data_IF_320893228428
#
_entry.id   IF_320893228428
#
_cell.length_a   1.000
_cell.length_b   1.000
_cell.length_c   1.000
_cell.angle_alpha   90.00
_cell.angle_beta   90.00
_cell.angle_gamma   90.00
#
_symmetry.space_group_name_H-M   'P 1'
#
loop_
_entity.id
_entity.type
_entity.pdbx_description
1 polymer ?
#
# COMPACT_ATOMS: atom_id res chain seq x y z
N UNK A 1 -14.12 12.80 11.98
CA UNK A 1 -14.03 12.57 10.44
C UNK A 1 -15.43 12.75 9.98
N UNK A 2 -15.55 13.41 8.91
CA UNK A 2 -16.80 14.23 8.76
C UNK A 2 -17.51 13.11 7.61
N UNK A 3 -18.61 13.28 7.49
CA UNK A 3 -19.89 12.76 6.92
C UNK A 3 -19.54 12.51 5.11
N UNK A 4 -18.71 13.77 4.58
CA UNK A 4 -18.36 14.07 3.55
C UNK A 4 -17.45 12.42 2.74
N UNK A 5 -16.43 12.64 4.02
CA UNK A 5 -15.57 11.56 3.47
C UNK A 5 -16.13 10.13 3.68
N UNK A 6 -16.78 9.39 4.52
CA UNK A 6 -17.87 8.20 4.48
C UNK A 6 -18.53 8.17 3.25
N UNK A 7 -19.04 9.27 2.62
CA UNK A 7 -20.04 9.49 1.61
C UNK A 7 -19.25 9.07 0.03
N UNK A 8 -17.59 9.70 0.31
CA UNK A 8 -16.85 9.43 -0.67
C UNK A 8 -16.27 7.63 -1.09
N UNK A 9 -16.28 7.41 0.14
CA UNK A 9 -15.70 5.87 0.67
C UNK A 9 -16.95 4.82 -0.11
N UNK A 10 -18.11 5.09 0.23
CA UNK A 10 -19.64 4.74 -0.23
C UNK A 10 -18.84 4.40 -1.51
N UNK A 11 -18.82 5.71 -2.44
CA UNK A 11 -19.23 5.74 -3.86
C UNK A 11 -17.92 5.49 -4.79
N UNK A 12 -16.87 5.64 -4.19
CA UNK A 12 -15.61 4.56 -4.62
C UNK A 12 -15.70 3.40 -4.73
N UNK A 13 -16.34 2.10 -3.72
CA UNK A 13 -16.59 1.02 -3.07
C UNK A 13 -17.48 0.81 -4.68
N UNK A 14 -18.47 1.36 -5.04
CA UNK A 14 -19.58 1.23 -5.87
C UNK A 14 -18.55 1.26 -7.25
N UNK A 15 -18.01 2.23 -7.69
CA UNK A 15 -17.42 2.33 -8.77
C UNK A 15 -16.70 1.11 -9.34
N UNK A 16 -15.43 0.81 -8.27
CA UNK A 16 -14.28 -0.48 -8.64
C UNK A 16 -14.90 -1.31 -9.23
N UNK A 17 -16.26 -2.01 -9.40
CA UNK A 17 -16.60 -2.95 -9.81
C UNK A 17 -17.83 -2.75 -11.24
N UNK A 18 -18.04 -1.91 -11.56
CA UNK A 18 -18.34 -1.04 -12.93
C UNK A 18 -17.35 -1.58 -14.13
N UNK A 19 -16.23 -1.76 -13.73
CA UNK A 19 -15.46 -2.26 -14.92
C UNK A 19 -15.06 -3.39 -15.02
N UNK A 20 -15.50 -4.28 -14.06
CA UNK A 20 -15.62 -6.18 -14.46
C UNK A 20 -16.89 -6.19 -15.21
N UNK A 21 -17.85 -5.49 -15.31
CA UNK A 21 -19.08 -5.94 -16.26
C UNK A 21 -18.99 -5.73 -17.27
N UNK A 22 -18.16 -5.22 -17.66
CA UNK A 22 -17.70 -4.57 -18.91
C UNK A 22 -16.97 -5.43 -20.04
N UNK A 23 -16.46 -6.35 -19.58
CA UNK A 23 -15.31 -7.33 -20.39
C UNK A 23 -16.15 -8.55 -20.98
N UNK A 24 -17.49 -8.71 -20.62
CA UNK A 24 -17.92 -10.36 -20.84
C UNK A 24 -19.30 -10.49 -22.04
N UNK A 25 -18.80 -9.05 -23.21
CA UNK A 25 -19.74 -9.19 -24.22
C UNK A 25 -18.99 -8.73 -25.50
N UNK A 26 -18.16 -9.72 -26.32
CA UNK A 26 -18.23 -10.06 -27.60
C UNK A 26 -17.25 -11.20 -27.91
N UNK A 27 -17.70 -12.23 -28.19
CA UNK A 27 -16.87 -13.45 -28.72
C UNK A 27 -18.33 -14.43 -29.27
N UNK A 28 -18.85 -13.77 -30.68
CA UNK A 28 -19.51 -14.48 -31.55
C UNK A 28 -19.11 -14.73 -32.82
N UNK A 29 -18.49 -15.63 -33.42
CA UNK A 29 -17.86 -16.43 -34.47
C UNK A 29 -18.36 -15.59 -35.71
N UNK A 30 -17.48 -15.68 -36.93
CA UNK A 30 -17.73 -15.65 -38.20
C UNK A 30 -16.57 -15.90 -39.39
N UNK A 31 -16.78 -16.92 -39.66
CA UNK A 31 -16.44 -18.00 -40.74
C UNK A 31 -15.39 -17.69 -41.73
N UNK A 32 -14.26 -18.64 -41.76
CA UNK A 32 -13.56 -18.76 -43.35
C UNK A 32 -13.95 -18.16 -44.43
N UNK A 33 -13.23 -17.49 -45.24
CA UNK A 33 -12.87 -17.17 -46.55
C UNK A 33 -11.75 -17.13 -47.09
N UNK A 34 -10.72 -18.15 -47.26
CA UNK A 34 -9.27 -17.95 -48.22
C UNK A 34 -9.36 -17.57 -49.45
N UNK A 35 -8.65 -16.18 -49.72
CA UNK A 35 -8.26 -16.31 -51.26
C UNK A 35 -6.71 -15.35 -51.53
N UNK A 36 -6.23 -16.49 -51.71
CA UNK A 36 -4.67 -16.38 -52.30
C UNK A 36 -4.83 -14.97 -53.73
N UNK A 37 -4.05 -14.09 -53.67
CA UNK A 37 -3.33 -13.55 -54.97
C UNK A 37 -2.28 -12.80 -54.75
N UNK A 38 -1.23 -13.00 -54.90
CA UNK A 38 0.00 -12.26 -56.05
C UNK A 38 0.78 -11.44 -55.44
N UNK A 39 2.33 -12.12 -55.84
CA UNK A 39 3.22 -10.85 -55.23
C UNK A 39 3.26 -9.74 -56.58
N UNK A 40 3.94 -8.58 -56.56
CA UNK A 40 4.53 -7.92 -57.20
C UNK A 40 5.75 -6.93 -56.60
N UNK A 41 6.61 -5.90 -56.96
CA UNK A 41 7.72 -5.24 -56.92
C UNK A 41 7.66 -3.78 -57.34
N UNK A 42 8.30 -3.10 -56.65
CA UNK A 42 9.12 -2.20 -57.61
C UNK A 42 8.33 -0.57 -57.81
N UNK A 43 8.98 0.31 -57.88
CA UNK A 43 9.65 1.85 -58.35
C UNK A 43 8.32 2.32 -58.80
N UNK A 44 8.27 3.92 -58.29
CA UNK A 44 7.52 5.03 -58.84
C UNK A 44 8.84 6.37 -58.39
N UNK A 45 9.52 6.86 -59.18
CA UNK A 45 9.81 7.35 -60.89
C UNK A 45 9.05 8.65 -60.55
N UNK A 46 9.89 9.46 -60.58
CA UNK A 46 10.16 10.52 -60.73
C UNK A 46 9.62 11.58 -62.05
N UNK A 47 8.57 12.34 -61.91
CA UNK A 47 8.64 13.52 -62.91
C UNK A 47 8.04 14.92 -62.34
N UNK A 48 8.62 15.52 -62.96
CA UNK A 48 8.82 17.40 -63.21
C UNK A 48 7.48 18.17 -63.72
N UNK A 49 7.28 19.31 -63.01
CA UNK A 49 7.53 20.58 -63.42
C UNK A 49 5.88 21.40 -63.48
N UNK A 50 6.27 22.61 -63.79
CA UNK A 50 5.23 23.48 -63.91
C UNK A 50 3.79 23.89 -63.18
N UNK A 51 3.51 24.86 -62.52
CA UNK A 51 3.55 26.60 -62.75
C UNK A 51 2.33 27.61 -63.32
N UNK A 52 1.53 27.83 -62.44
CA UNK A 52 1.41 28.96 -62.74
C UNK A 52 0.51 30.23 -61.08
N UNK A 53 0.97 31.28 -61.53
CA UNK A 53 1.23 32.33 -60.92
C UNK A 53 0.03 32.96 -60.51
N UNK A 54 0.13 33.23 -59.15
CA UNK A 54 -0.67 34.83 -58.26
C UNK A 54 0.05 35.01 -57.70
N UNK A 55 0.34 35.79 -57.48
CA UNK A 55 1.19 37.35 -56.71
C UNK A 55 0.11 37.45 -55.49
N UNK A 56 0.34 36.78 -54.08
CA UNK A 56 -0.10 37.83 -52.85
C UNK A 56 1.03 38.04 -51.70
N UNK A 57 2.40 38.62 -52.13
CA UNK A 57 3.24 38.58 -51.57
C UNK A 57 2.95 38.99 -49.77
N UNK A 58 3.65 38.04 -49.27
CA UNK A 58 4.10 37.59 -48.14
C UNK A 58 5.24 37.58 -48.15
N UNK A 59 6.18 38.12 -47.35
CA UNK A 59 7.44 38.64 -47.53
C UNK A 59 8.38 37.40 -46.39
N UNK A 60 8.94 36.72 -46.90
CA UNK A 60 9.89 35.99 -46.18
C UNK A 60 10.75 36.36 -45.31
N UNK A 61 10.86 36.04 -44.21
CA UNK A 61 11.73 37.03 -43.19
C UNK A 61 12.70 35.47 -42.97
N UNK A 62 13.43 35.62 -43.88
CA UNK A 62 14.82 34.83 -44.29
C UNK A 62 15.20 34.12 -42.49
N UNK A 63 15.28 32.79 -42.02
CA UNK A 63 16.43 31.78 -41.18
C UNK A 63 16.48 32.70 -40.20
N UNK A 64 15.66 33.49 -39.32
CA UNK A 64 15.77 34.34 -38.00
C UNK A 64 16.00 32.93 -37.02
N UNK A 65 16.19 31.80 -37.38
CA UNK A 65 16.52 30.49 -36.76
C UNK A 65 17.64 29.85 -36.70
N UNK A 66 18.20 30.23 -37.82
CA UNK A 66 19.65 29.70 -38.07
C UNK A 66 20.48 30.59 -37.51
N UNK A 67 20.34 31.61 -37.56
CA UNK A 67 20.94 32.90 -37.04
C UNK A 67 21.05 33.32 -35.33
N UNK A 68 20.23 32.67 -34.71
CA UNK A 68 19.87 32.28 -33.64
C UNK A 68 20.52 31.07 -33.09
N UNK A 69 21.28 30.18 -33.68
CA UNK A 69 21.74 29.07 -33.04
C UNK A 69 23.55 29.78 -33.14
N UNK A 70 24.13 30.75 -33.29
CA UNK A 70 25.29 30.99 -32.99
C UNK A 70 25.56 32.18 -32.94
N UNK A 71 24.79 33.06 -32.39
CA UNK A 71 25.71 33.96 -31.52
C UNK A 71 24.31 34.60 -30.28
N UNK A 72 24.94 33.53 -28.84
CA UNK A 72 24.42 34.16 -27.37
C UNK A 72 23.19 33.39 -26.88
N UNK A 73 23.06 32.32 -27.16
CA UNK A 73 22.30 31.29 -26.40
C UNK A 73 23.14 30.74 -25.27
N UNK A 74 24.12 31.25 -25.06
CA UNK A 74 24.67 30.28 -23.91
C UNK A 74 24.61 31.79 -22.93
N UNK A 75 24.50 31.04 -21.89
CA UNK A 75 23.72 31.65 -20.31
C UNK A 75 22.20 32.11 -20.00
N UNK A 76 21.33 30.60 -20.48
CA UNK A 76 20.44 30.52 -19.10
C UNK A 76 20.21 29.10 -18.71
N UNK A 77 21.74 28.74 -18.85
CA UNK A 77 22.15 27.51 -17.86
C UNK A 77 22.29 27.80 -16.59
N UNK A 78 21.35 28.19 -15.67
CA UNK A 78 21.73 27.48 -14.35
C UNK A 78 21.52 26.23 -13.85
N UNK A 79 22.91 25.66 -14.02
CA UNK A 79 22.42 24.11 -13.42
C UNK A 79 21.11 23.73 -12.68
N UNK A 80 20.26 22.82 -13.10
CA UNK A 80 19.20 22.44 -11.96
C UNK A 80 19.96 21.41 -10.63
N UNK A 81 19.97 22.31 -10.02
CA UNK A 81 20.34 21.66 -8.63
C UNK A 81 19.60 20.60 -8.07
N UNK A 82 21.00 19.27 -8.41
CA UNK A 82 20.18 17.64 -7.98
C UNK A 82 19.85 17.66 -6.53
N UNK A 83 19.68 17.15 -6.16
CA UNK A 83 19.61 16.63 -4.70
C UNK A 83 19.24 14.79 -4.51
N UNK A 84 19.96 13.55 -3.94
CA UNK A 84 19.65 12.66 -4.04
C UNK A 84 18.22 11.98 -2.85
N UNK A 85 17.20 11.31 -3.54
CA UNK A 85 16.53 10.57 -2.12
C UNK A 85 16.79 10.11 -1.25
N UNK A 86 16.20 9.94 -0.34
CA UNK A 86 16.93 9.14 0.97
C UNK A 86 16.44 7.74 0.70
N UNK A 87 15.38 7.19 -0.07
CA UNK A 87 14.84 6.10 0.00
C UNK A 87 15.81 5.36 -1.65
N UNK A 88 15.58 5.55 -2.58
CA UNK A 88 16.57 5.47 -3.68
C UNK A 88 17.64 5.57 -3.98
N UNK A 89 18.19 6.27 -3.15
CA UNK A 89 19.52 7.68 -3.62
C UNK A 89 19.87 7.83 -4.92
N UNK A 90 18.91 8.29 -5.79
CA UNK A 90 18.94 8.30 -7.03
C UNK A 90 18.93 10.29 -6.97
N UNK A 91 19.95 10.55 -7.90
CA UNK A 91 19.70 12.00 -7.96
C UNK A 91 18.06 12.64 -9.10
N UNK A 92 17.76 13.30 -8.51
CA UNK A 92 16.89 13.85 -8.68
C UNK A 92 16.74 15.61 -8.62
N UNK A 93 16.26 16.36 -9.77
CA UNK A 93 15.89 18.08 -9.35
C UNK A 93 15.48 18.17 -7.81
N UNK A 94 16.16 19.33 -7.31
CA UNK A 94 15.71 19.62 -6.33
C UNK A 94 14.39 20.12 -5.62
N UNK A 95 13.74 20.93 -7.13
CA UNK A 95 12.12 20.95 -7.10
C UNK A 95 11.58 20.20 -7.14
N UNK A 96 11.86 18.32 -7.81
CA UNK A 96 11.01 17.46 -7.85
C UNK A 96 11.23 16.79 -6.47
N UNK A 97 11.27 16.80 -5.24
CA UNK A 97 11.77 16.14 -4.13
C UNK A 97 10.44 16.94 -3.15
N UNK A 98 10.19 15.92 -2.90
CA UNK A 98 9.36 16.28 -0.99
C UNK A 98 9.95 16.05 0.17
N UNK A 99 9.46 17.30 0.59
CA UNK A 99 10.58 17.46 1.90
C UNK A 99 9.40 17.10 3.09
N UNK A 100 9.97 16.02 3.95
CA UNK A 100 9.41 16.14 5.37
C UNK A 100 9.74 16.80 6.14
N UNK A 101 9.03 17.23 7.76
CA UNK A 101 9.15 17.75 8.47
C UNK A 101 9.90 17.21 9.35
N UNK A 102 10.84 15.73 9.06
CA UNK A 102 12.24 15.14 9.72
C UNK A 102 13.02 15.67 8.80
N UNK A 103 13.34 16.42 7.53
CA UNK A 103 14.08 16.99 6.76
C UNK A 103 14.86 15.77 5.72
N UNK A 104 14.30 14.82 5.85
CA UNK A 104 14.34 13.67 4.93
C UNK A 104 13.42 14.09 3.29
N UNK A 105 13.91 13.87 2.16
CA UNK A 105 13.23 14.25 1.06
C UNK A 105 13.39 13.17 -0.04
N UNK A 106 11.90 12.70 -0.31
CA UNK A 106 11.77 11.88 -1.61
C UNK A 106 11.58 11.96 -2.69
N UNK A 107 11.73 11.49 -3.63
CA UNK A 107 11.40 11.61 -5.14
C UNK A 107 9.88 11.26 -5.42
N UNK A 108 9.14 11.53 -6.38
CA UNK A 108 7.50 10.62 -5.98
C UNK A 108 7.42 9.92 -6.51
N UNK A 109 8.24 9.24 -7.54
CA UNK A 109 8.19 7.30 -7.37
C UNK A 109 8.33 6.62 -5.81
N UNK A 110 9.28 7.23 -5.20
CA UNK A 110 9.60 6.25 -4.12
C UNK A 110 8.51 7.08 -2.86
N UNK A 111 7.76 8.22 -3.24
CA UNK A 111 6.14 7.89 -1.89
C UNK A 111 5.16 7.39 -2.65
N UNK A 112 4.96 7.22 -3.99
CA UNK A 112 3.81 6.48 -4.52
C UNK A 112 4.02 5.04 -3.99
N UNK A 113 5.28 4.54 -4.15
CA UNK A 113 5.48 2.66 -3.84
C UNK A 113 4.92 2.95 -2.07
N UNK A 114 5.85 3.53 -1.51
CA UNK A 114 5.06 4.02 0.33
C UNK A 114 3.87 3.72 -0.06
N UNK A 115 2.79 4.72 -0.48
CA UNK A 115 1.54 5.10 -0.52
C UNK A 115 0.95 3.45 -0.50
N UNK A 116 1.39 2.84 -1.73
CA UNK A 116 0.71 1.93 -2.61
C UNK A 116 0.80 0.79 -1.64
N UNK A 117 2.16 0.25 -1.43
CA UNK A 117 2.73 -0.64 -0.39
C UNK A 117 1.36 -0.46 0.96
N UNK A 118 1.61 0.67 1.52
CA UNK A 118 0.66 1.16 2.43
C UNK A 118 -1.15 -0.03 2.12
N UNK A 119 -1.41 0.77 1.06
CA UNK A 119 -2.59 0.48 0.57
C UNK A 119 -3.10 -1.46 1.13
N UNK A 120 -2.41 -1.78 0.30
CA UNK A 120 -1.98 -3.47 0.08
C UNK A 120 -1.47 -4.06 1.42
N UNK A 121 -0.34 -3.06 2.28
CA UNK A 121 -0.35 -4.08 3.60
C UNK A 121 -0.40 -3.00 4.55
N UNK A 122 -1.68 -3.54 5.72
CA UNK A 122 -2.29 -3.01 6.69
C UNK A 122 -0.90 -2.55 7.82
N UNK A 123 -0.12 -3.23 8.04
CA UNK A 123 1.02 -3.24 8.79
C UNK A 123 2.13 -1.79 8.39
N UNK A 124 2.00 -1.94 7.11
CA UNK A 124 2.83 -0.10 6.88
C UNK A 124 1.65 0.45 6.65
N UNK A 125 0.72 0.41 6.45
CA UNK A 125 -0.44 1.62 6.86
C UNK A 125 -0.09 2.88 7.70
N UNK A 126 -0.65 4.07 7.72
CA UNK A 126 0.26 5.36 8.09
C UNK A 126 1.76 5.44 8.14
N UNK A 127 1.87 5.68 6.55
CA UNK A 127 3.28 6.05 6.31
C UNK A 127 4.34 7.06 7.15
N UNK A 128 5.39 6.85 7.86
CA UNK A 128 5.99 7.47 8.40
C UNK A 128 7.47 7.61 7.89
N UNK A 129 7.91 8.97 8.12
CA UNK A 129 9.34 9.47 8.13
C UNK A 129 9.93 9.54 9.53
N UNK A 130 10.86 8.53 10.42
CA UNK A 130 11.24 9.04 11.60
C UNK A 130 10.12 9.60 12.94
N UNK A 131 8.74 8.44 12.57
CA UNK A 131 7.39 8.79 13.24
C UNK A 131 7.16 9.41 13.29
N UNK A 132 7.05 10.67 11.98
CA UNK A 132 6.17 11.77 11.47
C UNK A 132 5.28 11.01 10.20
N UNK A 133 3.85 11.45 10.00
CA UNK A 133 3.45 10.81 9.36
C UNK A 133 3.95 11.93 7.87
N UNK A 134 3.79 11.21 6.58
CA UNK A 134 3.92 11.86 5.06
C UNK A 134 2.76 12.73 5.00
N UNK A 135 3.24 13.89 4.60
CA UNK A 135 2.08 14.50 4.16
C UNK A 135 1.58 14.12 2.89
N UNK A 136 0.27 14.05 2.81
CA UNK A 136 -0.59 13.44 1.73
C UNK A 136 -1.09 14.70 0.56
N UNK A 137 -0.05 14.74 -0.23
CA UNK A 137 -0.04 15.66 -1.65
C UNK A 137 -0.46 15.12 -2.59
N UNK A 138 -2.09 15.58 -2.76
CA UNK A 138 -2.49 14.86 -4.57
C UNK A 138 -1.36 15.57 -5.77
N UNK A 139 -1.00 16.83 -5.80
CA UNK A 139 -0.09 16.73 -6.78
C UNK A 139 1.33 16.22 -6.81
N UNK A 140 1.87 15.40 -6.31
CA UNK A 140 2.61 14.55 -6.00
C UNK A 140 2.49 13.05 -5.64
N UNK A 141 1.10 12.43 -5.25
CA UNK A 141 0.62 10.97 -5.31
C UNK A 141 -0.45 10.31 -7.00
N UNK A 142 -0.97 12.09 -6.43
CA UNK A 142 -2.31 11.90 -8.02
C UNK A 142 -3.00 11.30 -6.86
N UNK A 143 -4.29 12.11 -7.98
CA UNK A 143 -5.67 12.18 -7.22
C UNK A 143 -6.24 11.29 -6.67
N UNK A 144 -6.33 9.70 -8.01
CA UNK A 144 -6.62 8.37 -7.60
C UNK A 144 -6.01 7.51 -6.52
N UNK A 145 -4.82 7.58 -6.78
CA UNK A 145 -4.02 7.37 -5.32
C UNK A 145 -4.46 7.75 -3.90
N UNK A 146 -4.30 9.29 -3.80
CA UNK A 146 -4.95 9.73 -2.61
C UNK A 146 -6.35 9.20 -2.09
N UNK A 147 -7.30 9.07 -3.17
CA UNK A 147 -8.59 8.89 -2.90
C UNK A 147 -8.85 7.43 -2.78
N UNK A 148 -7.84 6.15 -3.44
CA UNK A 148 -7.62 5.10 -2.56
C UNK A 148 -7.32 4.87 -1.49
N UNK A 149 -5.82 5.81 -1.25
CA UNK A 149 -5.43 6.05 0.38
C UNK A 149 -6.39 6.28 1.16
N UNK A 150 -7.73 7.25 0.94
CA UNK A 150 -8.05 7.53 2.19
C UNK A 150 -9.40 6.66 2.37
N UNK A 151 -9.83 6.03 1.34
CA UNK A 151 -10.92 4.75 1.32
C UNK A 151 -10.35 4.02 2.41
N UNK A 152 -8.86 3.65 1.94
CA UNK A 152 -8.20 2.39 3.29
C UNK A 152 -8.03 3.14 4.58
N UNK A 153 -8.06 4.42 4.70
CA UNK A 153 -7.37 5.14 5.72
C UNK A 153 -8.95 4.78 6.81
N UNK A 154 -10.50 4.81 6.38
CA UNK A 154 -11.53 5.19 7.27
C UNK A 154 -11.68 3.67 7.07
N UNK A 155 -11.26 2.99 5.90
CA UNK A 155 -11.32 1.53 6.58
C UNK A 155 -10.28 0.90 7.74
N UNK A 156 -9.23 0.95 7.68
CA UNK A 156 -7.58 0.37 8.85
C UNK A 156 -7.87 1.27 10.13
N UNK A 157 -8.60 2.61 10.30
CA UNK A 157 -8.61 3.19 11.16
C UNK A 157 -10.05 3.25 12.13
N UNK A 158 -11.00 2.10 11.04
CA UNK A 158 -11.95 1.94 12.14
C UNK A 158 -12.14 0.94 12.79
N UNK A 159 -12.23 0.56 14.08
CA UNK A 159 -12.60 -0.42 15.38
C UNK A 159 -13.44 -1.29 15.12
N UNK A 160 -12.97 -2.26 15.25
CA UNK A 160 -14.18 -3.58 14.98
C UNK A 160 -14.78 -3.66 14.05
N UNK A 161 -13.99 -3.45 12.41
CA UNK A 161 -14.33 -3.34 11.15
C UNK A 161 -15.87 -4.39 10.56
N UNK A 162 -16.35 -4.47 10.18
CA UNK A 162 -17.32 -4.97 9.63
C UNK A 162 -16.77 -5.43 8.20
N UNK A 163 -17.04 -6.01 7.80
CA UNK A 163 -16.82 -6.98 5.86
C UNK A 163 -18.51 -7.34 5.46
N UNK A 164 -18.81 -7.48 4.94
CA UNK A 164 -19.48 -8.11 3.85
C UNK A 164 -19.45 -9.33 3.78
N UNK A 165 -19.97 -10.42 4.81
CA UNK A 165 -20.17 -11.58 4.85
C UNK A 165 -19.97 -12.38 3.90
N UNK A 166 -20.29 -12.36 2.84
CA UNK A 166 -20.02 -13.02 1.04
C UNK A 166 -18.39 -12.99 0.78
N UNK A 167 -17.89 -13.89 0.63
CA UNK A 167 -16.62 -14.22 0.63
C UNK A 167 -16.16 -13.40 -0.91
N UNK A 168 -17.23 -13.36 -1.54
CA UNK A 168 -16.51 -13.07 -2.91
C UNK A 168 -16.75 -11.63 -2.94
N UNK A 169 -17.10 -11.02 -2.20
CA UNK A 169 -17.49 -9.34 -1.86
C UNK A 169 -16.70 -9.35 -0.70
N UNK A 170 -16.53 -9.30 0.41
CA UNK A 170 -15.70 -9.30 1.20
C UNK A 170 -15.52 -7.56 1.41
N UNK A 171 -16.79 -6.89 1.05
CA UNK A 171 -16.23 -5.07 0.97
C UNK A 171 -16.54 -4.66 2.69
N UNK A 172 -15.53 -3.77 2.58
CA UNK A 172 -15.82 -3.04 3.97
C UNK A 172 -17.28 -2.63 4.31
N UNK A 173 -17.47 -2.65 5.31
CA UNK A 173 -19.42 -2.09 5.61
C UNK A 173 -18.90 -0.35 6.59
N UNK A 174 -18.97 0.64 6.25
CA UNK A 174 -18.49 1.88 7.05
C UNK A 174 -19.65 1.55 8.35
N UNK A 175 -19.34 2.79 9.20
CA UNK A 175 -19.98 3.06 10.37
C UNK A 175 -21.93 3.58 9.66
N UNK A 176 -21.74 4.30 9.17
CA UNK A 176 -22.61 4.73 8.26
C UNK A 176 -23.95 3.44 7.84
N UNK A 177 -23.16 2.81 7.78
CA UNK A 177 -24.76 1.35 7.19
C UNK A 177 -24.43 0.24 7.63
N UNK A 178 -24.12 0.54 9.48
CA UNK A 178 -24.46 -0.22 10.35
C UNK A 178 -25.59 0.28 11.20
N UNK A 179 -26.87 -0.35 10.93
CA UNK A 179 -28.15 -0.35 12.13
C UNK A 179 -28.21 -1.17 13.36
N UNK A 180 -27.58 -0.78 14.14
CA UNK A 180 -27.69 -1.20 15.48
C UNK A 180 -26.68 -2.85 15.42
N UNK A 181 -26.73 -4.20 15.71
CA UNK A 181 -25.95 -5.26 15.23
C UNK A 181 -25.53 -5.82 13.55
N UNK A 182 -26.60 -4.74 12.78
CA UNK A 182 -26.58 -5.62 11.47
C UNK A 182 -25.61 -4.19 10.44
N UNK A 183 -24.92 -4.63 9.81
CA UNK A 183 -24.58 -3.89 8.77
C UNK A 183 -24.97 -4.00 7.01
N UNK A 184 -25.35 -3.59 6.42
CA UNK A 184 -25.26 -3.53 4.83
C UNK A 184 -24.23 -3.14 4.07
N UNK A 185 -24.03 -4.19 3.21
CA UNK A 185 -23.13 -3.85 2.10
C UNK A 185 -23.89 -2.52 0.80
N UNK A 186 -22.74 -2.14 1.06
CA UNK A 186 -22.70 -1.06 0.61
C UNK A 186 -22.99 -1.48 -1.15
N UNK A 187 -22.54 -2.38 -1.80
CA UNK A 187 -22.82 -2.53 -3.33
C UNK A 187 -23.83 -3.76 -3.09
N UNK A 188 -23.63 -4.70 -2.98
CA UNK A 188 -24.45 -5.80 -2.96
C UNK A 188 -26.03 -6.09 -1.87
N UNK A 189 -26.23 -5.29 -1.10
CA UNK A 189 -27.44 -5.02 0.10
C UNK A 189 -27.17 -6.16 1.07
N UNK A 190 -26.59 -7.48 0.73
CA UNK A 190 -26.29 -8.03 1.77
C UNK A 190 -25.71 -7.53 3.35
N UNK A 191 -26.86 -7.82 4.09
CA UNK A 191 -26.38 -7.86 5.14
C UNK A 191 -25.72 -8.69 6.20
N UNK A 192 -24.68 -8.32 6.86
CA UNK A 192 -24.20 -8.83 7.82
C UNK A 192 -24.64 -8.10 9.29
N UNK A 193 -24.29 -9.70 10.15
CA UNK A 193 -23.77 -9.16 11.66
C UNK A 193 -22.74 -9.18 11.99
N UNK A 194 -23.19 -7.62 12.83
CA UNK A 194 -21.39 -6.87 12.99
C UNK A 194 -21.15 -7.57 14.68
N UNK A 195 -21.24 -8.58 14.81
CA UNK A 195 -21.17 -9.28 16.46
C UNK A 195 -20.27 -10.51 15.99
N UNK A 196 -21.21 -11.38 15.15
CA UNK A 196 -20.40 -12.67 14.88
C UNK A 196 -19.97 -13.07 13.48
N UNK A 197 -19.48 -11.52 12.33
CA UNK A 197 -19.28 -11.40 11.50
C UNK A 197 -19.73 -12.20 10.50
N UNK A 198 -20.95 -12.80 10.65
CA UNK A 198 -21.83 -13.94 9.38
C UNK A 198 -22.92 -13.16 8.91
N UNK A 199 -23.64 -14.13 8.04
CA UNK A 199 -24.99 -13.41 7.69
C UNK A 199 -25.81 -12.85 8.94
N UNK A 200 -26.54 -11.60 8.76
CA UNK A 200 -27.67 -11.47 9.73
C UNK A 200 -28.71 -12.32 10.29
N UNK A 201 -29.06 -12.20 11.29
CA UNK A 201 -29.71 -13.20 11.71
C UNK A 201 -30.64 -12.43 13.07
N UNK A 202 -32.18 -12.88 13.47
CA UNK A 202 -32.93 -12.41 13.89
C UNK A 202 -32.56 -12.21 15.69
N UNK A 203 -32.85 -11.58 16.33
CA UNK A 203 -33.10 -11.61 17.87
C UNK A 203 -31.13 -11.99 18.57
N UNK A 204 -30.22 -11.70 18.30
CA UNK A 204 -28.98 -11.51 18.43
C UNK A 204 -28.88 -12.89 18.87
N UNK A 205 -29.08 -14.22 18.09
CA UNK A 205 -28.58 -15.31 17.99
C UNK A 205 -27.65 -15.59 17.52
N UNK A 206 -26.66 -15.09 17.73
CA UNK A 206 -24.87 -15.05 17.22
C UNK A 206 -24.87 -16.72 17.68
N UNK A 207 -24.74 -17.70 17.05
CA UNK A 207 -24.15 -18.86 17.12
C UNK A 207 -22.61 -19.12 17.24
N UNK A 208 -22.15 -18.80 18.55
CA UNK A 208 -20.40 -18.60 18.65
C UNK A 208 -20.45 -19.92 18.08
N UNK A 209 -18.94 -19.37 16.70
CA UNK A 209 -18.64 -20.56 15.76
C UNK A 209 -17.24 -21.09 16.85
N UNK A 210 -17.48 -22.75 16.71
CA UNK A 210 -16.91 -23.47 17.97
C UNK A 210 -15.50 -23.07 17.71
N UNK A 211 -14.62 -23.02 16.08
CA UNK A 211 -13.39 -22.38 15.84
C UNK A 211 -13.17 -21.23 16.52
N UNK A 212 -13.64 -20.15 16.49
CA UNK A 212 -13.58 -18.95 17.34
C UNK A 212 -13.63 -19.30 18.93
N UNK A 213 -14.46 -19.80 19.44
CA UNK A 213 -14.15 -20.13 20.45
C UNK A 213 -12.56 -21.68 21.54
N UNK A 214 -12.12 -21.62 20.39
CA UNK A 214 -11.16 -22.85 20.33
C UNK A 214 -10.05 -21.72 20.15
N UNK A 215 -9.81 -21.00 19.64
CA UNK A 215 -9.10 -20.02 19.44
C UNK A 215 -9.10 -18.91 20.85
N UNK A 216 -10.02 -19.11 21.56
CA UNK A 216 -10.17 -17.56 22.47
C UNK A 216 -9.56 -18.82 23.58
N UNK A 217 -10.09 -20.02 23.64
CA UNK A 217 -9.60 -20.97 24.59
C UNK A 217 -8.15 -21.06 24.84
N UNK A 218 -7.39 -21.38 23.42
CA UNK A 218 -5.52 -20.98 23.34
C UNK A 218 -5.41 -19.70 24.20
N UNK A 219 -5.77 -19.04 23.38
CA UNK A 219 -5.01 -17.54 23.68
C UNK A 219 -5.06 -17.67 24.72
N UNK A 220 -6.30 -17.62 25.97
CA UNK A 220 -6.06 -17.22 27.23
C UNK A 220 -4.78 -18.45 28.00
N UNK A 221 -5.07 -19.91 27.34
CA UNK A 221 -4.18 -21.04 27.54
C UNK A 221 -2.47 -20.29 27.63
N UNK A 222 -2.35 -19.50 26.81
CA UNK A 222 -1.02 -19.06 26.68
C UNK A 222 -0.89 -17.54 26.65
N UNK A 223 -1.96 -17.40 27.77
CA UNK A 223 -1.89 -15.64 28.43
C UNK A 223 -1.49 -14.64 26.97
N UNK A 224 -2.14 -14.68 25.96
CA UNK A 224 -2.37 -13.91 24.67
C UNK A 224 -3.00 -12.77 25.19
N UNK A 225 -3.19 -11.77 24.75
CA UNK A 225 -3.78 -10.00 24.59
C UNK A 225 -4.34 -10.12 23.58
N UNK A 226 -5.77 -9.80 23.95
CA UNK A 226 -6.37 -9.27 22.91
C UNK A 226 -6.56 -7.64 22.57
N UNK A 227 -6.57 -6.68 21.36
CA UNK A 227 -6.21 -5.30 21.15
C UNK A 227 -7.51 -4.54 21.84
N UNK A 228 -7.97 -3.88 22.45
CA UNK A 228 -8.56 -3.28 23.31
C UNK A 228 -9.52 -2.99 22.14
N UNK A 229 -8.94 -2.19 21.21
CA UNK A 229 -9.35 -1.47 20.16
C UNK A 229 -10.13 -2.33 19.33
N UNK A 230 -9.53 -3.30 18.50
CA UNK A 230 -10.06 -4.17 17.32
C UNK A 230 -10.00 -5.40 17.75
N UNK A 231 -9.62 -5.91 18.92
CA UNK A 231 -10.22 -7.21 19.33
C UNK A 231 -9.09 -8.19 18.56
N UNK A 232 -7.96 -8.03 17.88
CA UNK A 232 -7.31 -9.05 17.53
C UNK A 232 -6.64 -9.65 18.20
N UNK A 233 -6.05 -11.06 18.69
CA UNK A 233 -5.52 -11.69 19.22
C UNK A 233 -3.76 -11.28 19.23
N UNK A 234 -2.78 -11.14 20.17
CA UNK A 234 -1.72 -10.50 20.27
C UNK A 234 -0.97 -11.51 20.73
N UNK A 235 0.09 -12.09 20.60
CA UNK A 235 1.25 -12.68 21.19
C UNK A 235 2.12 -11.87 21.76
N UNK A 236 2.89 -11.88 22.78
CA UNK A 236 3.87 -11.63 23.28
C UNK A 236 5.01 -12.82 23.64
N UNK A 237 6.18 -12.91 23.34
CA UNK A 237 6.79 -14.00 23.95
C UNK A 237 7.97 -13.31 24.88
N UNK A 238 8.53 -12.17 24.05
CA UNK A 238 9.65 -11.59 25.01
C UNK A 238 9.85 -10.27 24.70
N UNK A 239 10.22 -9.54 25.73
CA UNK A 239 10.40 -7.95 25.11
C UNK A 239 9.84 -7.26 26.20
N UNK A 240 9.42 -6.18 25.61
CA UNK A 240 8.70 -4.22 26.55
C UNK A 240 7.02 -5.03 25.94
N UNK A 241 6.38 -4.62 27.31
CA UNK A 241 5.07 -4.37 27.48
C UNK A 241 4.09 -3.56 26.73
N UNK A 242 4.80 -2.69 25.88
CA UNK A 242 4.43 -1.78 25.24
C UNK A 242 3.74 -2.26 23.51
N UNK A 243 2.95 -2.29 23.50
CA UNK A 243 2.27 -2.82 22.12
C UNK A 243 1.68 -2.19 21.05
N UNK A 244 2.32 -1.67 20.17
CA UNK A 244 1.37 -1.38 18.58
C UNK A 244 0.67 -2.13 18.30
N UNK A 245 -0.54 -1.95 18.03
CA UNK A 245 -1.71 -2.87 17.54
C UNK A 245 -1.25 -2.87 15.99
N UNK A 246 -1.92 -3.70 15.28
CA UNK A 246 -1.87 -3.37 13.35
C UNK A 246 -3.00 -2.06 13.04
N UNK A 247 -3.67 -2.21 14.19
CA UNK A 247 -4.77 -0.75 14.58
C UNK A 247 -4.50 0.26 14.45
N UNK A 248 -2.94 0.15 14.82
CA UNK A 248 -2.26 1.74 15.64
C UNK A 248 -2.44 1.61 16.82
N UNK A 249 -3.38 0.96 17.36
CA UNK A 249 -3.75 1.38 19.06
C UNK A 249 -2.18 0.78 20.03
N UNK A 250 -1.91 1.89 20.84
CA UNK A 250 -0.84 1.72 21.56
C UNK A 250 -1.30 1.57 23.21
N UNK A 251 -0.92 0.38 23.41
CA UNK A 251 -1.13 -0.18 24.97
C UNK A 251 -0.24 -1.05 25.53
N UNK A 252 -0.94 -1.21 27.22
CA UNK A 252 0.01 -2.39 27.91
C UNK A 252 -0.63 -3.48 27.75
N UNK A 253 0.61 -4.51 27.55
CA UNK A 253 0.09 -6.05 27.06
C UNK A 253 -0.54 -6.37 28.47
N UNK A 254 0.30 -6.07 29.66
CA UNK A 254 -0.82 -6.40 31.16
C UNK A 254 -1.83 -6.33 31.51
N UNK A 255 -2.14 -4.57 31.42
CA UNK A 255 -3.33 -4.31 31.89
C UNK A 255 -4.56 -3.69 30.73
N UNK A 256 -3.85 -3.88 29.40
CA UNK A 256 -4.77 -3.25 28.56
C UNK A 256 -5.04 -2.01 28.30
N UNK A 257 -4.55 -1.08 29.41
CA UNK A 257 -4.51 0.26 29.08
C UNK A 257 -3.95 1.15 28.47
N UNK A 258 -4.44 2.28 27.98
CA UNK A 258 -3.77 3.46 26.43
C UNK A 258 -2.10 3.42 27.23
N UNK A 259 -1.50 3.60 26.09
CA UNK A 259 0.15 3.36 26.48
C UNK A 259 0.39 4.93 27.19
N UNK A 260 1.47 4.45 28.52
CA UNK A 260 2.08 5.42 29.37
C UNK A 260 0.76 6.14 30.25
N UNK A 261 -0.10 5.41 30.48
CA UNK A 261 -1.62 5.68 31.31
C UNK A 261 -1.50 4.55 32.37
N UNK A 262 -0.91 3.61 32.73
CA UNK A 262 -0.30 2.23 33.62
C UNK A 262 0.68 3.01 34.58
N UNK A 263 1.27 2.33 35.43
CA UNK A 263 2.08 1.62 36.54
C UNK A 263 2.94 0.57 36.39
N UNK A 264 2.62 -0.09 35.31
CA UNK A 264 2.75 -1.45 35.18
C UNK A 264 4.38 -1.12 34.63
N UNK A 265 5.33 -2.51 34.84
CA UNK A 265 6.31 -2.58 35.09
C UNK A 265 6.76 -2.44 33.26
N UNK A 266 7.69 -2.17 32.45
CA UNK A 266 8.28 -2.17 31.29
C UNK A 266 8.43 -3.06 30.78
N UNK A 267 8.80 -4.35 31.39
CA UNK A 267 9.51 -5.68 30.87
C UNK A 267 9.60 -6.46 31.97
N UNK A 268 8.80 -7.43 31.86
CA UNK A 268 9.44 -8.99 33.08
C UNK A 268 10.95 -8.94 32.69
N UNK A 269 11.86 -8.70 34.10
CA UNK A 269 13.54 -9.30 34.10
C UNK A 269 13.66 -10.97 33.63
N UNK A 270 12.89 -10.98 33.93
CA UNK A 270 13.21 -12.84 33.49
C UNK A 270 13.20 -13.40 32.39
N UNK A 271 11.88 -12.65 31.58
CA UNK A 271 12.06 -12.97 30.20
C UNK A 271 13.33 -12.56 29.55
N UNK A 272 13.91 -11.30 30.00
CA UNK A 272 15.22 -10.27 29.45
C UNK A 272 16.61 -11.28 29.70
N UNK A 273 16.66 -11.85 30.35
CA UNK A 273 17.20 -13.22 31.10
C UNK A 273 17.75 -14.23 30.47
N UNK A 274 16.12 -15.16 30.21
CA UNK A 274 16.38 -16.21 29.41
C UNK A 274 16.46 -15.71 28.03
N UNK A 275 15.94 -14.99 27.41
CA UNK A 275 16.19 -14.34 26.02
C UNK A 275 17.58 -14.37 25.15
N UNK A 276 18.32 -13.54 26.59
CA UNK A 276 19.72 -13.20 26.58
C UNK A 276 20.46 -15.05 26.89
N UNK A 277 19.98 -15.97 27.25
CA UNK A 277 20.86 -17.23 27.62
C UNK A 277 19.96 -18.10 26.39
N UNK A 278 19.19 -17.80 26.09
CA UNK A 278 18.73 -18.30 24.32
C UNK A 278 20.04 -17.75 23.32
N UNK A 279 19.84 -16.44 23.31
CA UNK A 279 20.89 -15.96 22.43
C UNK A 279 22.44 -16.53 22.49
N UNK A 280 23.06 -16.59 23.58
CA UNK A 280 24.28 -17.29 24.07
C UNK A 280 24.26 -18.31 23.86
N UNK A 281 23.52 -19.33 24.02
CA UNK A 281 23.59 -20.60 23.77
C UNK A 281 23.59 -21.09 22.27
N UNK A 282 22.40 -20.30 21.25
CA UNK A 282 22.03 -20.36 19.76
C UNK A 282 23.63 -20.12 19.16
N UNK A 283 24.30 -19.12 19.78
CA UNK A 283 25.66 -18.63 19.39
C UNK A 283 26.76 -19.97 19.72
N UNK A 284 27.07 -20.26 20.71
CA UNK A 284 27.67 -21.06 21.47
C UNK A 284 27.75 -22.12 20.62
N UNK A 285 26.32 -23.12 20.10
CA UNK A 285 26.06 -24.26 19.24
C UNK A 285 26.72 -23.96 17.78
N UNK A 286 26.59 -22.59 17.31
CA UNK A 286 26.98 -22.26 15.85
C UNK A 286 28.57 -22.24 15.71
N UNK A 287 28.99 -21.76 16.95
CA UNK A 287 30.57 -21.63 17.18
C UNK A 287 30.98 -23.30 17.43
N UNK A 288 30.28 -23.99 17.84
CA UNK A 288 30.80 -25.34 18.03
C UNK A 288 30.79 -26.11 16.71
N UNK A 289 29.95 -26.13 16.18
CA UNK A 289 29.26 -26.61 14.58
C UNK A 289 30.36 -26.24 13.40
N UNK A 290 31.32 -24.72 13.57
CA UNK A 290 31.79 -24.02 13.32
C UNK A 290 33.27 -24.42 12.99
N UNK A 291 33.78 -24.71 14.48
CA UNK A 291 34.89 -25.42 15.44
C UNK A 291 34.65 -26.95 14.16
N UNK A 292 34.09 -28.14 14.99
CA UNK A 292 34.02 -29.03 14.71
C UNK A 292 33.82 -29.68 12.69
N UNK A 293 33.53 -28.68 11.85
CA UNK A 293 33.74 -28.39 10.95
C UNK A 293 35.21 -27.81 10.57
N UNK A 294 35.74 -27.37 11.04
CA UNK A 294 36.99 -26.77 10.49
C UNK A 294 37.93 -28.06 10.85
N UNK A 295 37.59 -28.46 12.06
CA UNK A 295 38.48 -29.69 12.37
C UNK A 295 38.69 -30.79 11.81
N UNK A 296 37.28 -31.18 10.81
CA UNK A 296 36.98 -31.95 10.49
C UNK A 296 37.99 -31.83 8.59
N UNK A 297 37.70 -30.43 8.53
CA UNK A 297 38.25 -30.38 6.94
C UNK A 297 39.78 -30.14 7.14
N UNK A 298 40.55 -30.51 8.11
CA UNK A 298 41.95 -30.03 8.53
C UNK A 298 42.64 -30.65 9.30
N UNK A 299 41.87 -31.37 10.41
CA UNK A 299 42.65 -32.51 11.20
C UNK A 299 42.92 -33.47 10.64
N UNK A 300 42.94 -33.94 9.51
CA UNK A 300 43.62 -35.31 8.36
C UNK A 300 45.31 -35.07 8.56
N UNK A 301 45.74 -34.67 8.85
CA UNK A 301 47.67 -34.65 9.47
C UNK A 301 48.24 -35.63 10.11
N UNK A 302 48.09 -36.87 10.24
CA UNK A 302 49.25 -37.41 11.49
C UNK A 302 49.62 -38.81 10.74
#
# INVERSE_FOLDING_TARGET
MDDATLQLVLQLQQADLKEDDDEEEDDEEEDDEEEDVGQAEDQIGETENRHDDVSAECPTPRRWWETLMHAGFARWRGAIRTQKCDMCMDEQPQTSLSHTTCNHKYCSGCLINIFEASITDESLFLPKCCGNAFPVAEHVLGNELVERWRVKEVEYTTPNRTYCHVPACSVFIPSSNINGDVGHCPVYWHSTCTLCKGPAHPNHACEQDQATQEVLRIAAKNNWQRCPRCQAIIELNQGCHHITCRCHNEFCYLCLAEWKTCDCDRWDEEDLLDAYEEDYNARAENYNARAENYNAAHGGIQ
#
